data_IF_509862905597
#
_entry.id   IF_509862905597
#
_cell.length_a   1.000
_cell.length_b   1.000
_cell.length_c   1.000
_cell.angle_alpha   90.00
_cell.angle_beta   90.00
_cell.angle_gamma   90.00
#
_symmetry.space_group_name_H-M   'P 1'
#
loop_
_entity.id
_entity.type
_entity.pdbx_description
1 polymer ?
#
# COMPACT_ATOMS: atom_id res chain seq x y z
N UNK A 1 10.53 4.30 9.04
CA UNK A 1 9.73 4.50 10.34
C UNK A 1 8.30 5.31 9.85
N UNK A 2 7.10 4.24 9.94
CA UNK A 2 6.36 4.51 9.37
C UNK A 2 5.44 5.65 9.95
N UNK A 3 5.08 6.82 9.70
CA UNK A 3 4.52 8.16 10.33
C UNK A 3 3.12 7.86 9.70
N UNK A 4 2.49 7.17 8.23
CA UNK A 4 1.14 7.45 8.29
C UNK A 4 0.59 6.18 7.56
N UNK A 5 -0.56 5.96 7.54
CA UNK A 5 -1.21 4.76 6.47
C UNK A 5 -2.60 5.55 6.42
N UNK A 6 -3.23 5.32 5.26
CA UNK A 6 -4.47 5.35 4.86
C UNK A 6 -5.04 4.58 3.68
N UNK A 7 -6.19 3.53 4.17
CA UNK A 7 -7.23 3.30 2.66
C UNK A 7 -7.46 4.20 1.66
N UNK A 8 -7.26 3.81 0.30
CA UNK A 8 -7.80 4.31 -0.63
C UNK A 8 -9.20 4.63 -0.41
N UNK A 9 -9.79 5.32 -1.19
CA UNK A 9 -10.94 5.72 -0.75
C UNK A 9 -11.99 4.18 -1.52
N UNK A 10 -11.60 3.37 -1.94
CA UNK A 10 -12.42 1.84 -2.63
C UNK A 10 -11.45 0.95 -1.66
N UNK A 11 -11.00 1.16 -0.46
CA UNK A 11 -10.16 0.28 -0.27
C UNK A 11 -8.95 -0.52 -0.62
N UNK A 12 -9.41 -0.48 -2.36
CA UNK A 12 -8.20 -1.37 -2.99
C UNK A 12 -6.45 -1.35 -2.98
N UNK A 13 -6.30 -0.07 -2.13
CA UNK A 13 -5.27 0.23 -1.57
C UNK A 13 -4.61 0.76 -0.56
N UNK A 14 -3.32 0.45 -0.25
CA UNK A 14 -3.14 1.22 1.11
C UNK A 14 -1.89 2.28 0.69
N UNK A 15 -2.00 3.37 0.86
CA UNK A 15 -0.79 4.06 1.76
C UNK A 15 0.08 4.43 2.33
N UNK A 16 1.45 4.34 2.50
CA UNK A 16 2.03 4.03 3.45
C UNK A 16 3.20 5.43 3.44
N UNK A 17 3.08 6.53 4.51
CA UNK A 17 3.85 7.30 4.22
C UNK A 17 4.89 7.29 5.49
N UNK A 18 6.30 7.28 5.25
CA UNK A 18 7.67 7.29 6.08
C UNK A 18 8.38 8.21 5.92
N UNK A 19 9.43 8.65 7.55
CA UNK A 19 9.68 9.66 7.37
C UNK A 19 11.59 9.74 6.80
N UNK A 20 11.85 8.63 5.99
CA UNK A 20 12.55 9.07 4.37
C UNK A 20 11.95 10.00 3.37
N UNK A 21 10.42 10.51 3.49
CA UNK A 21 9.82 10.88 2.34
C UNK A 21 9.89 10.15 1.28
N UNK A 22 9.64 9.14 1.72
CA UNK A 22 8.81 8.00 0.81
C UNK A 22 7.16 7.69 0.68
N UNK A 23 6.66 7.32 -0.29
CA UNK A 23 5.15 7.18 -0.04
C UNK A 23 5.25 6.46 -1.04
N UNK A 24 4.49 4.79 -0.33
CA UNK A 24 4.66 3.66 -1.15
C UNK A 24 3.19 3.21 -1.35
N UNK A 25 2.95 2.51 -2.44
CA UNK A 25 1.30 1.85 -2.67
C UNK A 25 1.62 0.52 -2.38
N UNK A 26 0.54 0.14 -1.64
CA UNK A 26 0.15 -0.95 -2.06
C UNK A 26 -1.00 -1.70 -2.63
N UNK A 27 -1.42 -1.86 -3.24
CA UNK A 27 -2.48 -2.65 -4.07
C UNK A 27 -2.99 -4.31 -3.55
N UNK A 28 -4.22 -4.24 -3.41
CA UNK A 28 -4.72 -5.87 -3.87
C UNK A 28 -3.60 -6.75 -4.18
N UNK A 29 -3.42 -8.00 -3.61
CA UNK A 29 -3.03 -9.14 -4.51
C UNK A 29 -3.80 -8.96 -6.22
N UNK A 30 -3.34 -9.27 -6.70
CA UNK A 30 -4.10 -9.54 -8.45
C UNK A 30 -4.98 -11.24 -7.81
N UNK A 31 -5.98 -11.10 -7.75
CA UNK A 31 -6.37 -12.78 -7.59
C UNK A 31 -5.47 -13.26 -8.57
N UNK A 32 -4.70 -13.84 -8.61
CA UNK A 32 -4.11 -15.12 -9.10
C UNK A 32 -2.62 -14.82 -9.36
N UNK A 33 -1.97 -14.03 -8.82
CA UNK A 33 -0.53 -13.96 -8.36
C UNK A 33 -0.20 -15.08 -7.29
N UNK A 34 -0.18 -16.31 -7.01
CA UNK A 34 0.95 -17.19 -7.06
C UNK A 34 2.11 -17.09 -8.27
N UNK A 35 2.79 -16.49 -8.22
CA UNK A 35 4.06 -16.77 -8.76
C UNK A 35 4.82 -17.55 -7.84
N UNK A 36 5.43 -18.76 -8.96
CA UNK A 36 6.06 -20.07 -8.27
C UNK A 36 7.35 -20.02 -7.55
#
# INVERSE_FOLDING_TARGET
RITSVKFGVDAKYLAVGTMDRNLRFFGLPVAGAEEP
#
